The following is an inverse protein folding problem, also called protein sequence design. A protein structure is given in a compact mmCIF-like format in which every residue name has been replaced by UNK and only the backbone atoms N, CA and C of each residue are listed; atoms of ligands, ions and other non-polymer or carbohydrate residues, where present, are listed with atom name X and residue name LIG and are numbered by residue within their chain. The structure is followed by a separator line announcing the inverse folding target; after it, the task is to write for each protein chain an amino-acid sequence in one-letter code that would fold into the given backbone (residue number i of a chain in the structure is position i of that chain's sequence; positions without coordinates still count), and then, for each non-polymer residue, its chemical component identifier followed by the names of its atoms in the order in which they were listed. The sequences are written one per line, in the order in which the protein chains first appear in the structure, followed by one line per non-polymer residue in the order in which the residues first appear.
data_IF_777302225166
#
_entry.id   IF_777302225166
#
_cell.length_a   1.000
_cell.length_b   1.000
_cell.length_c   1.000
_cell.angle_alpha   90.00
_cell.angle_beta   90.00
_cell.angle_gamma   90.00
#
_symmetry.space_group_name_H-M   'P 1'
#
loop_
_entity.id
_entity.type
_entity.pdbx_description
1 polymer ?
#
# COMPACT_ATOMS: atom_id res chain seq x y z
N UNK A 1 -19.58 -11.20 -9.61
CA UNK A 1 -21.11 -12.39 -10.62
C UNK A 1 -22.05 -11.72 -10.66
N UNK A 2 -22.66 -11.59 -9.33
CA UNK A 2 -23.71 -11.13 -9.19
C UNK A 2 -23.87 -9.16 -9.91
N UNK A 3 -23.07 -8.59 -10.24
CA UNK A 3 -22.79 -7.31 -10.90
C UNK A 3 -22.61 -7.47 -12.16
N UNK A 4 -22.32 -8.71 -12.73
CA UNK A 4 -22.13 -8.78 -14.33
C UNK A 4 -23.91 -9.53 -14.59
N UNK A 5 -24.59 -9.97 -13.79
CA UNK A 5 -25.70 -10.29 -14.44
C UNK A 5 -27.04 -8.86 -14.34
N UNK A 6 -26.69 -8.25 -13.00
CA UNK A 6 -27.52 -7.15 -12.96
C UNK A 6 -27.01 -5.96 -14.62
N UNK A 7 -25.90 -5.99 -14.85
CA UNK A 7 -25.38 -5.51 -16.07
C UNK A 7 -26.29 -5.79 -17.43
N UNK A 8 -26.08 -6.91 -17.99
CA UNK A 8 -26.65 -8.27 -18.74
C UNK A 8 -28.68 -8.03 -18.76
N UNK A 9 -28.60 -8.04 -17.91
CA UNK A 9 -30.70 -8.00 -17.22
C UNK A 9 -30.69 -6.44 -17.70
N UNK A 10 -29.73 -5.35 -18.01
CA UNK A 10 -30.19 -3.92 -18.61
C UNK A 10 -30.39 -3.95 -20.08
N UNK A 11 -29.45 -5.27 -20.45
CA UNK A 11 -29.58 -5.21 -22.20
C UNK A 11 -31.11 -6.07 -22.85
N UNK A 12 -31.59 -6.74 -21.89
CA UNK A 12 -32.69 -7.86 -22.46
C UNK A 12 -34.21 -7.10 -21.65
N UNK A 13 -34.98 -6.97 -22.77
CA UNK A 13 -36.46 -6.55 -22.72
C UNK A 13 -37.31 -7.89 -22.54
N UNK A 14 -38.17 -7.64 -21.68
CA UNK A 14 -39.48 -9.14 -22.05
C UNK A 14 -39.58 -9.98 -20.46
N UNK A 15 -40.04 -10.79 -20.88
CA UNK A 15 -39.97 -11.77 -19.43
C UNK A 15 -38.76 -13.00 -19.08
N UNK A 16 -38.44 -13.04 -20.00
CA UNK A 16 -36.76 -12.90 -19.40
C UNK A 16 -35.72 -12.14 -18.94
N UNK A 17 -36.54 -11.01 -18.89
CA UNK A 17 -36.13 -10.08 -17.68
C UNK A 17 -36.36 -10.47 -16.41
N UNK A 18 -37.71 -10.59 -16.19
CA UNK A 18 -38.58 -11.13 -15.12
C UNK A 18 -37.53 -12.10 -14.14
N UNK A 19 -37.02 -13.24 -15.40
CA UNK A 19 -36.52 -14.41 -14.54
C UNK A 19 -34.85 -13.94 -14.32
N UNK A 20 -34.11 -13.17 -15.23
CA UNK A 20 -33.23 -12.55 -14.48
C UNK A 20 -33.05 -11.92 -13.13
N UNK A 21 -34.23 -10.81 -12.94
CA UNK A 21 -33.93 -9.89 -11.83
C UNK A 21 -34.56 -10.93 -11.19
N UNK A 22 -35.33 -12.22 -11.17
CA UNK A 22 -35.63 -12.86 -9.62
C UNK A 22 -34.10 -13.32 -9.36
N UNK A 23 -33.23 -14.28 -10.48
CA UNK A 23 -32.11 -15.23 -10.11
C UNK A 23 -31.21 -14.30 -9.23
N UNK A 24 -31.29 -12.55 -10.18
CA UNK A 24 -29.94 -11.95 -10.01
C UNK A 24 -30.62 -11.25 -8.10
N UNK A 25 -31.37 -11.42 -7.45
CA UNK A 25 -32.08 -11.00 -6.28
C UNK A 25 -31.74 -12.34 -4.94
N UNK A 26 -32.25 -13.57 -5.66
CA UNK A 26 -31.73 -14.74 -5.42
C UNK A 26 -29.92 -14.94 -5.40
N UNK A 27 -29.44 -14.42 -6.28
CA UNK A 27 -27.98 -14.30 -6.14
C UNK A 27 -27.31 -13.20 -5.25
N UNK A 28 -28.06 -12.63 -5.08
CA UNK A 28 -27.72 -11.09 -4.35
C UNK A 28 -28.09 -11.56 -2.75
N UNK A 29 -29.15 -12.57 -2.30
CA UNK A 29 -29.63 -12.95 -0.83
C UNK A 29 -28.21 -13.97 -0.89
N UNK A 30 -27.60 -15.06 -1.81
CA UNK A 30 -26.95 -16.20 -1.60
C UNK A 30 -25.29 -15.49 -1.49
N UNK A 31 -25.19 -14.12 -2.05
CA UNK A 31 -23.78 -13.49 -2.04
C UNK A 31 -23.97 -12.74 -0.62
N UNK A 32 -25.02 -12.47 0.05
CA UNK A 32 -25.06 -11.85 1.72
C UNK A 32 -25.07 -13.09 2.39
N UNK A 33 -25.96 -14.05 2.41
CA UNK A 33 -25.94 -14.91 3.58
C UNK A 33 -24.13 -15.55 3.22
N UNK A 34 -23.76 -15.75 2.00
CA UNK A 34 -22.30 -16.00 2.14
C UNK A 34 -21.30 -15.26 2.71
N UNK A 35 -21.26 -13.74 2.38
CA UNK A 35 -20.70 -12.66 3.42
C UNK A 35 -20.77 -12.86 4.83
N UNK A 36 -22.30 -13.63 5.37
CA UNK A 36 -22.38 -13.45 7.04
C UNK A 36 -22.10 -14.96 7.42
N UNK A 37 -21.41 -15.80 6.11
CA UNK A 37 -20.96 -17.08 6.93
C UNK A 37 -19.79 -17.06 7.99
N UNK A 38 -20.00 -17.18 8.72
CA UNK A 38 -19.10 -17.45 10.01
C UNK A 38 -17.62 -17.69 10.47
N UNK A 39 -17.16 -17.95 8.84
CA UNK A 39 -15.69 -18.84 9.18
C UNK A 39 -15.11 -17.45 8.96
N UNK A 40 -14.99 -16.64 9.12
CA UNK A 40 -14.20 -15.60 9.28
C UNK A 40 -12.78 -15.92 9.30
N UNK A 41 -12.29 -16.40 10.90
CA UNK A 41 -11.38 -16.81 10.70
C UNK A 41 -10.53 -18.24 10.34
N UNK A 42 -11.25 -18.92 9.51
CA UNK A 42 -10.09 -19.35 8.56
C UNK A 42 -9.66 -19.17 7.35
N UNK A 43 -10.65 -17.60 6.91
CA UNK A 43 -10.45 -16.95 5.70
C UNK A 43 -9.26 -15.75 6.16
N UNK A 44 -9.07 -15.33 7.25
CA UNK A 44 -7.96 -14.94 7.97
C UNK A 44 -6.82 -15.63 7.66
N UNK A 45 -6.83 -16.81 7.97
CA UNK A 45 -5.94 -17.76 8.80
C UNK A 45 -5.26 -17.93 7.34
N UNK A 46 -5.89 -18.12 5.77
CA UNK A 46 -5.66 -17.98 4.58
C UNK A 46 -4.65 -17.02 3.96
N UNK A 47 -5.59 -15.52 4.82
CA UNK A 47 -4.84 -14.60 4.14
C UNK A 47 -3.74 -14.16 4.73
N UNK A 48 -3.20 -14.53 5.82
CA UNK A 48 -2.51 -14.43 7.08
C UNK A 48 -1.22 -15.59 6.36
N UNK A 49 -1.37 -16.51 5.70
CA UNK A 49 -0.64 -17.09 5.29
C UNK A 49 -0.11 -16.42 4.08
N UNK A 50 -0.95 -15.62 2.91
CA UNK A 50 -1.13 -15.30 2.33
C UNK A 50 0.65 -13.87 2.29
N UNK A 51 -0.23 -13.26 3.24
CA UNK A 51 0.23 -12.06 3.96
C UNK A 51 1.95 -12.09 4.14
N UNK A 52 1.94 -13.73 5.13
CA UNK A 52 3.53 -14.22 4.81
C UNK A 52 4.42 -14.02 3.60
N UNK A 53 3.67 -15.18 3.15
CA UNK A 53 4.51 -15.55 1.64
C UNK A 53 4.95 -14.19 0.92
N UNK A 54 3.76 -13.30 0.61
CA UNK A 54 4.06 -12.16 0.09
C UNK A 54 4.98 -10.97 0.55
N UNK A 55 5.33 -10.95 2.14
CA UNK A 55 6.15 -10.39 3.19
C UNK A 55 7.42 -9.41 2.12
N UNK A 56 8.38 -10.71 1.87
CA UNK A 56 9.61 -10.26 1.68
C UNK A 56 9.46 -9.60 -0.05
N UNK A 57 8.79 -9.67 -1.11
CA UNK A 57 8.40 -8.83 -2.02
C UNK A 57 7.31 -7.55 -1.72
N UNK A 58 6.66 -7.56 -0.46
CA UNK A 58 5.97 -6.52 0.10
C UNK A 58 6.92 -5.22 0.61
N UNK A 59 7.62 -6.19 1.83
CA UNK A 59 8.85 -5.23 2.28
C UNK A 59 9.69 -4.76 1.12
N UNK A 60 10.50 -5.08 0.38
CA UNK A 60 11.36 -4.69 -0.92
C UNK A 60 10.65 -3.46 -1.16
N UNK A 61 9.96 -3.58 -2.06
CA UNK A 61 8.88 -3.01 -2.78
C UNK A 61 9.08 -1.79 -1.82
N UNK A 62 8.07 -1.36 -0.85
CA UNK A 62 8.11 -0.49 0.64
C UNK A 62 9.26 0.19 1.19
N UNK A 63 10.70 -0.86 1.07
CA UNK A 63 11.65 -0.19 1.25
C UNK A 63 12.04 0.54 0.17
N UNK A 64 11.83 0.50 -1.40
CA UNK A 64 11.82 0.85 -2.89
C UNK A 64 11.80 2.13 -2.43
N UNK A 65 10.04 2.10 -2.48
CA UNK A 65 9.47 3.83 -2.15
C UNK A 65 9.38 4.49 -1.26
N UNK A 66 9.56 3.82 0.28
CA UNK A 66 10.58 4.81 1.30
C UNK A 66 11.53 5.41 0.70
N UNK A 67 12.49 4.77 0.19
CA UNK A 67 13.93 5.39 -0.44
C UNK A 67 13.82 6.36 -1.37
N UNK A 68 12.76 6.19 -2.18
CA UNK A 68 12.41 6.74 -3.27
C UNK A 68 11.63 8.33 -2.56
N UNK A 69 10.94 8.19 -1.60
CA UNK A 69 10.06 9.87 -1.15
C UNK A 69 11.40 10.28 -0.28
N UNK A 70 12.02 9.63 0.51
CA UNK A 70 13.16 10.24 0.89
C UNK A 70 14.57 11.24 -0.08
N UNK A 71 14.53 10.48 -1.11
CA UNK A 71 15.12 10.74 -2.11
C UNK A 71 15.16 12.94 -2.41
N UNK A 72 13.82 12.96 -2.10
CA UNK A 72 13.28 14.43 -2.17
C UNK A 72 13.89 14.97 -1.09
N UNK A 73 14.18 14.55 -0.28
CA UNK A 73 13.95 15.53 1.92
C UNK A 73 14.82 14.79 2.02
N UNK A 74 16.19 14.49 1.96
CA UNK A 74 16.84 14.93 2.26
C UNK A 74 18.58 13.82 1.30
N UNK A 75 19.68 14.75 1.60
CA UNK A 75 20.79 14.52 1.55
C UNK A 75 21.77 13.97 2.11
N UNK A 76 22.34 13.38 2.03
CA UNK A 76 23.74 12.48 2.59
C UNK A 76 25.18 12.97 2.38
N UNK A 77 25.76 13.60 3.83
CA UNK A 77 27.30 13.90 3.91
C UNK A 77 27.89 13.20 4.45
N UNK A 78 29.42 13.07 3.92
CA UNK A 78 30.49 12.48 4.74
C UNK A 78 30.71 13.71 5.72
N UNK A 79 31.07 13.52 7.38
CA UNK A 79 31.71 14.28 8.00
C UNK A 79 33.20 14.65 7.58
N UNK A 80 33.85 15.68 7.97
CA UNK A 80 35.58 15.70 7.48
C UNK A 80 35.96 15.15 8.15
N UNK A 81 35.96 15.14 9.65
CA UNK A 81 36.87 14.56 10.33
C UNK A 81 36.09 13.04 10.80
N UNK A 82 35.46 12.19 11.08
CA UNK A 82 35.33 10.83 11.30
C UNK A 82 34.70 9.80 10.21
N UNK A 83 34.38 10.88 8.99
CA UNK A 83 33.47 10.20 7.52
C UNK A 83 32.68 9.46 7.85
N UNK A 84 31.86 9.41 9.10
CA UNK A 84 30.42 9.29 9.45
C UNK A 84 29.46 9.73 8.19
N UNK A 85 28.58 8.66 7.39
CA UNK A 85 27.53 9.54 6.76
C UNK A 85 26.67 10.49 7.50
N UNK A 86 26.28 11.48 7.61
CA UNK A 86 25.33 12.26 8.37
C UNK A 86 23.91 12.51 7.32
N UNK A 87 22.79 12.34 7.77
CA UNK A 87 21.46 12.81 7.14
C UNK A 87 21.30 14.49 7.22
N UNK A 88 21.02 15.32 5.85
CA UNK A 88 20.46 16.54 6.17
C UNK A 88 19.51 16.77 5.38
N UNK A 89 18.18 17.44 5.51
CA UNK A 89 17.01 17.76 4.77
C UNK A 89 17.98 19.11 3.49
N UNK A 90 16.81 18.68 2.61
CA UNK A 90 17.62 18.99 1.47
C UNK A 90 16.67 21.18 1.52
N UNK A 91 16.72 21.51 0.59
CA UNK A 91 16.43 23.14 0.29
C UNK A 91 16.56 23.70 1.57
N UNK A 92 17.04 23.94 2.32
CA UNK A 92 17.30 24.78 3.26
C UNK A 92 18.67 26.05 3.08
N UNK A 93 19.21 25.91 2.31
CA UNK A 93 20.19 26.95 1.62
C UNK A 93 21.61 26.84 2.31
N UNK A 94 22.35 27.77 2.77
CA UNK A 94 23.53 26.87 3.31
C UNK A 94 23.02 26.66 5.21
N UNK A 95 23.39 25.46 5.81
CA UNK A 95 23.14 25.50 6.90
C UNK A 95 24.23 24.78 7.73
N UNK A 96 24.47 24.88 9.28
CA UNK A 96 25.65 24.93 9.67
C UNK A 96 25.58 22.71 10.27
N UNK A 97 26.40 23.03 9.75
CA UNK A 97 25.71 20.44 9.95
C UNK A 97 26.72 20.56 11.24
N UNK A 98 26.14 19.62 12.44
CA UNK A 98 27.20 19.59 13.91
C UNK A 98 26.90 17.81 13.12
N UNK A 99 27.93 17.25 13.34
CA UNK A 99 28.37 15.53 13.25
C UNK A 99 27.67 15.61 14.83
N UNK A 100 27.21 14.57 14.96
CA UNK A 100 27.11 13.71 16.39
C UNK A 100 28.20 12.90 16.80
N UNK A 101 28.84 12.56 16.02
CA UNK A 101 29.71 11.23 16.38
C UNK A 101 30.80 12.08 17.22
N UNK A 102 31.49 13.22 16.52
CA UNK A 102 32.62 14.05 16.86
C UNK A 102 32.31 15.46 16.86
N UNK A 103 31.09 15.80 17.55
CA UNK A 103 30.90 17.03 17.81
C UNK A 103 31.55 18.30 16.82
N UNK A 104 32.45 18.16 15.79
CA UNK A 104 32.79 19.02 14.42
C UNK A 104 31.28 19.53 13.54
N UNK A 105 31.64 20.97 13.49
CA UNK A 105 30.63 21.70 12.98
C UNK A 105 31.36 22.26 11.55
N UNK A 106 30.40 22.18 10.57
CA UNK A 106 30.93 22.96 9.44
C UNK A 106 29.68 23.17 8.57
N UNK A 107 29.91 24.37 7.34
CA UNK A 107 29.00 24.90 6.73
C UNK A 107 28.91 24.26 5.11
N UNK A 108 27.76 23.57 5.09
CA UNK A 108 27.26 22.92 3.36
C UNK A 108 26.18 23.57 2.95
N UNK A 109 26.41 23.55 1.60
CA UNK A 109 24.67 23.87 1.03
C UNK A 109 24.19 22.73 0.43
N UNK A 110 22.83 22.94 0.88
CA UNK A 110 21.99 21.28 0.98
C UNK A 110 21.16 21.30 -0.56
#
# INVERSE_FOLDING_TARGET
MVLVLLVVGMFVHGDAARVLWVLAIAGLIYVYFRMFSRKVYKRRAENEKYLRATAGLRLYFRGLRERWSQRRDYKFFRCPSCRTLLRVPKGKGKLKVVCRKCGNSFIKKT
#
